data_IF_593075129575
#
_entry.id   IF_593075129575
#
_cell.length_a   1.000
_cell.length_b   1.000
_cell.length_c   1.000
_cell.angle_alpha   90.00
_cell.angle_beta   90.00
_cell.angle_gamma   90.00
#
_symmetry.space_group_name_H-M   'P 1'
#
loop_
_entity.id
_entity.type
_entity.pdbx_description
1 polymer ?
#
# COMPACT_ATOMS: atom_id res chain seq x y z
N UNK A 1 -7.70 -5.38 50.30
CA UNK A 1 -7.44 -5.37 49.23
C UNK A 1 -8.90 -5.21 48.19
N UNK A 2 -8.66 -4.73 46.49
CA UNK A 2 -9.30 -5.35 45.58
C UNK A 2 -9.39 -6.47 45.31
N UNK A 3 -10.98 -7.13 44.82
CA UNK A 3 -10.87 -8.29 44.60
C UNK A 3 -10.15 -8.16 43.21
N UNK A 4 -9.34 -9.58 42.71
CA UNK A 4 -8.83 -9.61 41.20
C UNK A 4 -10.15 -9.31 39.81
N UNK A 5 -9.63 -8.61 39.36
CA UNK A 5 -10.84 -8.73 38.37
C UNK A 5 -10.48 -9.45 37.04
N UNK A 6 -10.81 -10.43 36.77
CA UNK A 6 -10.53 -11.10 34.98
C UNK A 6 -10.16 -9.60 34.05
N UNK A 7 -9.74 -10.34 33.13
CA UNK A 7 -9.44 -9.90 32.07
C UNK A 7 -10.35 -10.04 31.10
N UNK A 8 -11.32 -9.02 29.92
CA UNK A 8 -11.66 -9.23 29.04
C UNK A 8 -11.18 -10.35 28.25
N UNK A 9 -12.13 -10.96 26.95
CA UNK A 9 -11.79 -11.69 26.18
C UNK A 9 -11.49 -10.75 24.78
N UNK A 10 -11.30 -11.07 24.12
CA UNK A 10 -11.21 -10.43 22.42
C UNK A 10 -11.16 -10.89 21.68
N UNK A 11 -12.17 -10.96 20.75
CA UNK A 11 -12.16 -11.96 19.29
C UNK A 11 -11.75 -11.17 18.51
N UNK A 12 -11.37 -11.23 17.59
CA UNK A 12 -10.54 -10.68 15.86
C UNK A 12 -11.82 -11.11 15.24
N UNK A 13 -11.38 -9.97 14.13
CA UNK A 13 -11.57 -10.52 12.88
C UNK A 13 -11.35 -11.41 12.35
N UNK A 14 -10.20 -11.84 12.56
CA UNK A 14 -8.79 -12.20 11.53
C UNK A 14 -9.19 -13.95 11.55
N UNK A 15 -9.56 -14.85 10.65
CA UNK A 15 -9.66 -16.46 10.17
C UNK A 15 -8.54 -16.20 10.62
N UNK A 16 -8.71 -17.67 11.16
CA UNK A 16 -7.14 -18.62 11.35
C UNK A 16 -6.74 -19.15 10.85
N UNK A 17 -7.67 -19.66 9.14
CA UNK A 17 -6.27 -20.54 7.98
C UNK A 17 -6.30 -19.48 7.28
N UNK A 18 -6.83 -18.57 7.09
CA UNK A 18 -6.68 -17.29 6.24
C UNK A 18 -5.43 -16.48 6.74
N UNK A 19 -5.00 -16.20 7.84
CA UNK A 19 -3.94 -15.99 8.46
C UNK A 19 -2.48 -17.10 8.46
N UNK A 20 -3.36 -18.31 8.60
CA UNK A 20 -1.75 -19.29 7.99
C UNK A 20 -1.50 -19.43 7.00
N UNK A 21 -2.53 -19.46 6.17
CA UNK A 21 -1.86 -19.38 4.57
C UNK A 21 -1.55 -17.88 4.08
N UNK A 22 -1.49 -16.55 4.78
CA UNK A 22 -1.44 -15.50 4.69
C UNK A 22 0.22 -15.57 4.80
N UNK A 23 0.59 -15.87 6.15
CA UNK A 23 1.96 -15.90 6.94
C UNK A 23 2.51 -17.12 5.85
N UNK A 24 2.23 -18.21 5.44
CA UNK A 24 3.17 -19.14 4.72
C UNK A 24 3.33 -18.58 3.30
N UNK A 25 2.42 -17.90 2.74
CA UNK A 25 3.01 -17.22 1.13
C UNK A 25 3.32 -16.39 1.69
N UNK A 26 3.43 -15.64 2.20
CA UNK A 26 4.38 -14.58 2.30
C UNK A 26 5.91 -14.65 2.60
N UNK A 27 5.81 -15.51 3.66
CA UNK A 27 7.53 -16.36 3.98
C UNK A 27 8.13 -16.66 2.67
N UNK A 28 7.44 -17.62 1.95
CA UNK A 28 8.14 -18.40 0.92
C UNK A 28 8.32 -17.19 0.01
N UNK A 29 7.68 -16.25 -0.27
CA UNK A 29 7.96 -15.30 -1.53
C UNK A 29 8.93 -14.19 -1.15
N UNK A 30 8.94 -14.16 0.30
CA UNK A 30 10.17 -13.17 1.12
C UNK A 30 11.63 -14.00 0.41
N UNK A 31 11.14 -15.07 0.88
CA UNK A 31 12.44 -16.21 0.53
C UNK A 31 12.55 -16.03 -0.77
N UNK A 32 11.85 -16.47 -1.64
CA UNK A 32 11.67 -16.61 -3.26
C UNK A 32 12.52 -15.54 -3.85
N UNK A 33 12.28 -13.96 -3.32
CA UNK A 33 12.23 -12.87 -4.29
C UNK A 33 14.12 -12.18 -3.47
N UNK A 34 14.25 -13.22 -2.33
CA UNK A 34 15.54 -12.49 -1.72
C UNK A 34 15.16 -11.29 -0.80
N UNK A 35 14.12 -11.04 -0.71
CA UNK A 35 13.64 -9.72 -0.22
C UNK A 35 13.84 -9.82 1.60
N UNK A 36 13.87 -7.75 1.79
CA UNK A 36 13.92 -7.70 3.46
C UNK A 36 12.46 -8.43 4.02
N UNK A 37 11.80 -7.94 3.21
CA UNK A 37 10.39 -8.75 4.36
C UNK A 37 9.23 -8.64 3.20
N UNK A 38 8.22 -8.65 3.79
CA UNK A 38 6.96 -8.25 3.25
C UNK A 38 5.74 -8.08 4.38
N UNK A 39 4.35 -7.60 3.91
CA UNK A 39 3.17 -7.62 4.39
C UNK A 39 2.26 -8.11 3.50
N UNK A 40 1.35 -8.65 4.46
CA UNK A 40 0.01 -8.52 3.46
C UNK A 40 -1.14 -8.49 4.22
N UNK A 41 -2.44 -7.79 3.70
CA UNK A 41 -3.54 -7.55 4.21
C UNK A 41 -4.66 -7.68 3.71
N UNK A 42 -5.48 -8.98 4.41
CA UNK A 42 -6.67 -9.64 3.26
C UNK A 42 -8.26 -9.16 4.29
N UNK A 43 -9.01 -8.93 3.84
CA UNK A 43 -9.86 -8.50 4.28
C UNK A 43 -11.38 -8.51 3.12
N UNK A 44 -12.47 -7.58 4.10
CA UNK A 44 -14.07 -7.51 3.11
C UNK A 44 -14.05 -6.17 3.20
N UNK A 45 -13.90 -5.68 1.52
CA UNK A 45 -14.20 -3.90 1.54
C UNK A 45 -15.51 -3.84 2.14
N UNK A 46 -16.69 -4.64 2.25
CA UNK A 46 -18.16 -3.49 2.54
C UNK A 46 -17.66 -3.78 4.27
N UNK A 47 -17.36 -4.08 5.34
CA UNK A 47 -16.95 -3.85 6.09
C UNK A 47 -15.76 -3.80 6.88
N UNK A 48 -14.66 -3.51 6.27
CA UNK A 48 -13.66 -3.25 7.03
C UNK A 48 -13.04 -4.71 7.69
N UNK A 49 -13.56 -5.35 7.80
CA UNK A 49 -12.98 -6.54 8.54
C UNK A 49 -11.85 -7.20 7.88
N UNK A 50 -10.98 -7.40 8.91
CA UNK A 50 -9.43 -8.10 8.15
C UNK A 50 -9.66 -9.34 8.59
N UNK A 51 -8.87 -10.50 7.38
CA UNK A 51 -9.58 -11.26 7.70
C UNK A 51 -7.79 -12.45 7.75
N UNK A 52 -7.03 -11.79 7.31
CA UNK A 52 -5.91 -11.96 7.94
C UNK A 52 -4.46 -10.57 7.58
N UNK A 53 -3.68 -9.99 8.37
CA UNK A 53 -2.97 -8.85 8.52
C UNK A 53 -1.25 -10.22 9.09
N UNK A 54 -0.80 -9.88 7.82
CA UNK A 54 0.78 -10.73 8.55
C UNK A 54 1.95 -9.83 7.61
N UNK A 55 2.95 -10.14 8.09
CA UNK A 55 4.48 -9.80 8.16
C UNK A 55 5.07 -10.59 8.09
N UNK A 56 6.21 -10.40 7.19
CA UNK A 56 7.50 -11.44 7.25
C UNK A 56 8.69 -10.39 6.93
N UNK A 57 10.16 -11.47 7.92
CA UNK A 57 10.95 -10.21 7.91
C UNK A 57 12.34 -11.33 7.71
N UNK A 58 13.14 -11.02 6.93
CA UNK A 58 14.41 -11.69 6.33
C UNK A 58 15.70 -11.05 8.14
N UNK A 59 15.83 -11.91 8.55
CA UNK A 59 16.91 -11.59 9.69
C UNK A 59 18.44 -11.09 9.68
N UNK A 60 19.17 -10.76 10.03
CA UNK A 60 20.69 -10.68 9.78
C UNK A 60 21.52 -11.91 9.28
N UNK A 61 20.78 -13.36 10.01
CA UNK A 61 21.84 -14.20 9.30
C UNK A 61 21.08 -14.65 7.93
N UNK A 62 19.80 -14.33 7.49
CA UNK A 62 19.12 -14.32 6.43
C UNK A 62 18.14 -15.22 6.60
N UNK A 63 17.73 -15.33 7.57
CA UNK A 63 16.44 -16.42 7.63
C UNK A 63 15.59 -15.59 7.64
N UNK A 64 14.65 -15.85 6.95
CA UNK A 64 12.88 -15.36 7.08
C UNK A 64 11.59 -15.74 7.83
N UNK A 65 11.12 -15.24 8.57
CA UNK A 65 10.47 -15.35 9.49
C UNK A 65 9.15 -14.57 9.53
N UNK A 66 8.35 -14.87 10.38
CA UNK A 66 7.41 -14.10 10.84
C UNK A 66 7.23 -13.15 11.94
N UNK A 67 7.27 -11.74 11.15
CA UNK A 67 7.81 -10.16 11.46
C UNK A 67 7.29 -10.10 12.51
N UNK A 68 8.21 -9.87 13.69
CA UNK A 68 7.62 -9.18 15.13
C UNK A 68 7.63 -8.01 15.41
N UNK A 69 7.70 -6.98 14.14
CA UNK A 69 6.67 -6.09 13.58
C UNK A 69 5.71 -5.83 12.65
N UNK A 70 4.95 -5.15 12.97
CA UNK A 70 3.08 -5.73 11.75
C UNK A 70 3.97 -4.32 10.71
N UNK A 71 4.17 -4.31 9.53
CA UNK A 71 4.48 -3.99 8.62
C UNK A 71 3.52 -3.06 8.08
N UNK A 72 2.08 -3.63 8.31
CA UNK A 72 0.82 -3.09 7.98
C UNK A 72 0.74 -1.97 8.10
N UNK A 73 1.19 -1.45 8.83
CA UNK A 73 0.70 0.29 9.97
C UNK A 73 2.45 0.77 9.56
N UNK A 74 3.21 0.60 8.96
CA UNK A 74 4.48 1.49 8.74
C UNK A 74 4.49 2.04 7.58
N UNK A 75 5.01 3.10 8.05
CA UNK A 75 4.63 4.35 6.62
C UNK A 75 5.89 4.44 5.60
N UNK A 76 5.17 3.99 4.16
CA UNK A 76 6.20 4.31 3.41
C UNK A 76 5.65 5.17 2.15
N UNK A 77 6.34 5.46 1.31
CA UNK A 77 5.95 5.81 -0.62
C UNK A 77 5.04 4.87 -1.14
N UNK A 78 3.94 4.38 -1.45
CA UNK A 78 2.63 3.90 -1.91
C UNK A 78 3.71 3.78 -3.67
N UNK A 79 4.15 5.17 -4.28
CA UNK A 79 4.24 4.55 -5.97
C UNK A 79 2.68 4.44 -6.42
N UNK A 80 2.92 4.24 -7.62
CA UNK A 80 1.93 3.95 -8.56
C UNK A 80 0.22 2.97 -7.99
N UNK A 81 0.08 2.75 -7.02
CA UNK A 81 -1.05 2.42 -6.44
C UNK A 81 -1.65 3.39 -5.63
N UNK A 82 -1.34 4.77 -5.86
CA UNK A 82 -1.86 5.67 -5.08
C UNK A 82 -2.85 6.51 -6.16
N UNK A 83 -2.40 6.40 -7.90
CA UNK A 83 -3.31 6.66 -9.18
C UNK A 83 -4.47 6.34 -9.18
N UNK A 84 -4.84 5.22 -8.22
CA UNK A 84 -6.45 4.90 -7.57
C UNK A 84 -7.10 6.25 -7.70
N UNK A 85 -6.35 6.99 -6.52
CA UNK A 85 -6.70 8.16 -6.24
C UNK A 85 -6.81 9.15 -6.66
N UNK A 86 -6.02 9.71 -7.85
CA UNK A 86 -5.68 10.30 -8.50
C UNK A 86 -6.62 10.25 -9.87
N UNK A 87 -6.68 9.11 -10.31
CA UNK A 87 -8.20 8.97 -11.46
C UNK A 87 -9.53 9.35 -10.62
N UNK A 88 -9.73 8.50 -9.28
CA UNK A 88 -10.64 8.41 -8.26
C UNK A 88 -11.43 10.48 -8.26
N UNK A 89 -10.05 11.08 -8.27
CA UNK A 89 -10.77 12.63 -8.19
C UNK A 89 -10.94 13.48 -9.32
N UNK A 90 -10.44 12.68 -10.76
CA UNK A 90 -10.65 13.22 -11.76
C UNK A 90 -11.98 12.94 -12.37
N UNK A 91 -12.15 11.39 -11.92
CA UNK A 91 -13.86 11.01 -12.37
C UNK A 91 -14.92 11.56 -11.99
N UNK A 92 -14.64 11.90 -10.36
CA UNK A 92 -15.70 12.72 -9.44
C UNK A 92 -16.30 13.64 -9.70
N UNK A 93 -15.39 14.64 -9.81
CA UNK A 93 -15.58 16.12 -10.56
C UNK A 93 -15.37 15.79 -11.98
N UNK A 94 -15.66 14.96 -12.49
CA UNK A 94 -16.80 15.12 -13.67
C UNK A 94 -15.74 15.46 -15.26
N UNK A 95 -14.33 15.80 -14.69
CA UNK A 95 -13.47 16.13 -15.78
C UNK A 95 -12.69 14.92 -16.47
N UNK A 96 -13.15 13.57 -16.35
CA UNK A 96 -12.08 12.43 -17.13
C UNK A 96 -13.44 11.05 -16.90
N UNK A 97 -13.30 10.50 -18.08
CA UNK A 97 -14.12 8.76 -18.03
C UNK A 97 -12.65 8.24 -18.52
N UNK A 98 -12.69 6.84 -17.90
CA UNK A 98 -11.90 5.86 -18.60
C UNK A 98 -11.87 5.98 -20.00
N UNK A 99 -12.73 6.44 -20.86
CA UNK A 99 -12.35 6.38 -22.03
C UNK A 99 -12.20 8.30 -22.60
N UNK A 100 -11.82 9.16 -21.81
CA UNK A 100 -11.28 10.11 -21.68
C UNK A 100 -9.85 9.99 -22.91
N UNK A 101 -9.56 10.85 -23.92
CA UNK A 101 -7.93 10.79 -23.96
C UNK A 101 -7.26 11.64 -23.65
N UNK A 102 -5.91 11.67 -23.75
CA UNK A 102 -5.14 12.52 -23.34
C UNK A 102 -3.59 12.26 -24.20
N UNK A 103 -2.90 13.71 -24.50
CA UNK A 103 -1.61 13.31 -25.31
C UNK A 103 -0.51 13.50 -24.01
N UNK A 104 0.24 12.09 -24.57
CA UNK A 104 0.96 11.35 -23.17
C UNK A 104 2.28 11.41 -23.90
N UNK A 105 3.12 12.63 -23.58
CA UNK A 105 4.57 12.34 -23.89
C UNK A 105 5.57 11.29 -22.77
N UNK A 106 6.52 10.76 -23.37
CA UNK A 106 7.21 9.59 -22.44
C UNK A 106 7.96 10.45 -21.16
N UNK A 107 8.33 12.00 -21.38
CA UNK A 107 8.59 13.01 -19.78
C UNK A 107 7.99 14.28 -19.44
N UNK A 108 8.14 14.52 -18.59
CA UNK A 108 7.63 15.59 -18.46
C UNK A 108 8.24 16.28 -17.36
N UNK A 109 8.70 17.58 -17.72
CA UNK A 109 9.72 18.38 -16.95
C UNK A 109 8.74 19.60 -16.24
N UNK A 110 8.56 19.72 -14.77
CA UNK A 110 8.30 20.88 -14.20
C UNK A 110 9.89 21.33 -13.49
N UNK A 111 9.72 22.77 -13.60
CA UNK A 111 10.63 23.35 -12.92
C UNK A 111 12.27 22.53 -13.55
N UNK A 112 13.10 22.33 -12.27
CA UNK A 112 14.08 21.43 -12.74
C UNK A 112 14.63 19.96 -12.67
N UNK A 113 12.44 19.68 -12.55
CA UNK A 113 12.67 17.66 -12.15
C UNK A 113 12.21 17.21 -13.57
N UNK A 114 12.68 16.10 -14.07
CA UNK A 114 12.00 15.43 -15.38
C UNK A 114 11.36 14.68 -14.14
N UNK A 115 10.04 13.68 -14.66
CA UNK A 115 9.69 12.44 -14.40
C UNK A 115 9.62 11.76 -15.55
N UNK A 116 9.57 11.01 -15.90
CA UNK A 116 9.59 10.20 -17.05
C UNK A 116 8.41 8.42 -16.38
N UNK A 117 7.74 7.73 -17.51
CA UNK A 117 7.18 7.14 -17.62
C UNK A 117 7.89 5.57 -17.50
N UNK A 118 8.02 4.26 -17.39
CA UNK A 118 8.78 3.74 -16.86
C UNK A 118 9.19 2.89 -17.86
N UNK A 119 8.67 2.95 -18.94
CA UNK A 119 9.30 2.58 -20.20
C UNK A 119 9.62 4.04 -21.06
N UNK A 120 10.37 4.24 -21.82
CA UNK A 120 10.24 5.48 -23.05
C UNK A 120 9.90 4.92 -24.03
N UNK A 121 8.48 6.00 -25.01
CA UNK A 121 7.87 5.99 -25.54
C UNK A 121 7.51 7.46 -25.87
N UNK A 122 7.47 7.69 -27.39
CA UNK A 122 7.39 9.04 -28.15
C UNK A 122 6.02 9.82 -27.48
N UNK A 123 5.53 10.97 -28.11
CA UNK A 123 3.80 11.50 -27.36
C UNK A 123 3.30 10.62 -28.01
N UNK A 124 2.02 9.88 -26.78
CA UNK A 124 0.92 8.91 -27.60
C UNK A 124 -0.27 9.76 -27.30
N UNK A 125 -1.23 9.36 -27.77
CA UNK A 125 -2.27 9.53 -27.07
C UNK A 125 -2.99 8.17 -26.15
N UNK A 126 -3.48 8.49 -25.42
CA UNK A 126 -3.72 7.35 -24.57
C UNK A 126 -5.24 7.51 -23.60
N UNK A 127 -6.62 6.51 -23.71
CA UNK A 127 -6.93 6.59 -23.34
C UNK A 127 -6.62 6.77 -21.86
N UNK A 128 -7.63 7.06 -20.73
CA UNK A 128 -7.10 7.34 -19.20
C UNK A 128 -7.44 6.13 -18.65
N UNK A 129 -7.84 5.11 -19.30
CA UNK A 129 -8.01 3.38 -18.68
C UNK A 129 -6.36 3.05 -19.04
N UNK A 130 -5.81 3.25 -20.91
CA UNK A 130 -4.73 2.83 -20.96
C UNK A 130 -3.60 3.48 -19.85
N UNK A 131 -3.71 4.69 -19.53
CA UNK A 131 -3.08 5.40 -18.59
C UNK A 131 -2.89 4.67 -17.05
N UNK A 132 -3.99 4.33 -16.67
CA UNK A 132 -4.07 3.65 -15.73
C UNK A 132 -3.39 2.11 -15.80
N UNK A 133 -3.64 1.03 -16.79
CA UNK A 133 -3.18 -0.01 -17.27
C UNK A 133 -1.92 -0.06 -17.19
N UNK A 134 -1.32 0.74 -18.04
CA UNK A 134 0.35 0.69 -18.33
C UNK A 134 1.28 1.83 -17.30
N UNK A 135 0.48 2.10 -16.36
CA UNK A 135 0.90 2.58 -15.04
C UNK A 135 1.51 3.67 -15.41
N UNK A 136 0.86 4.61 -16.78
CA UNK A 136 2.25 6.13 -16.87
C UNK A 136 1.83 6.99 -15.97
N UNK A 137 2.76 7.25 -15.45
CA UNK A 137 3.23 8.67 -14.75
C UNK A 137 2.84 9.92 -15.52
N UNK A 138 3.43 10.41 -16.26
CA UNK A 138 3.01 11.31 -17.34
C UNK A 138 1.58 11.82 -17.34
N UNK A 139 1.02 10.55 -17.68
CA UNK A 139 -0.70 10.59 -17.59
C UNK A 139 -1.30 10.71 -16.51
N UNK A 140 -0.88 10.17 -15.31
CA UNK A 140 -1.46 10.52 -13.75
C UNK A 140 -0.91 11.87 -13.55
N UNK A 141 0.08 12.69 -14.27
CA UNK A 141 0.59 13.87 -13.69
C UNK A 141 -0.99 14.78 -14.64
N UNK A 142 -0.23 14.51 -15.72
CA UNK A 142 -1.94 15.49 -16.10
C UNK A 142 -3.26 15.28 -15.66
N UNK A 143 -3.78 14.26 -15.31
CA UNK A 143 -5.06 13.83 -14.76
C UNK A 143 -4.81 15.04 -13.37
N UNK A 144 -3.68 14.88 -12.46
CA UNK A 144 -3.77 16.16 -11.74
C UNK A 144 -3.74 17.32 -11.55
N UNK A 145 -2.89 17.79 -12.27
CA UNK A 145 -3.11 19.26 -13.20
C UNK A 145 -3.95 19.59 -13.95
N UNK A 146 -5.35 18.56 -14.54
CA UNK A 146 -6.17 19.33 -14.96
C UNK A 146 -6.92 19.15 -13.59
N UNK A 147 -6.86 18.10 -12.82
CA UNK A 147 -8.09 18.49 -11.68
C UNK A 147 -7.59 20.03 -10.81
N UNK A 148 -6.00 20.00 -10.60
CA UNK A 148 -5.73 21.41 -10.16
C UNK A 148 -6.17 22.53 -10.56
N UNK A 149 -6.41 22.53 -12.13
CA UNK A 149 -6.91 23.99 -12.21
C UNK A 149 -8.07 23.99 -12.70
N UNK A 150 -9.08 22.94 -12.71
CA UNK A 150 -10.30 23.22 -13.31
C UNK A 150 -11.04 23.54 -12.21
N UNK A 151 -10.16 22.68 -10.76
CA UNK A 151 -10.58 22.78 -9.27
C UNK A 151 -9.73 23.54 -8.42
N UNK A 152 -8.95 22.89 -7.43
CA UNK A 152 -7.93 23.62 -6.93
C UNK A 152 -7.01 22.10 -6.60
N UNK A 153 -5.80 22.75 -6.16
CA UNK A 153 -4.65 21.87 -5.54
C UNK A 153 -5.63 21.42 -4.17
N UNK A 154 -6.25 22.45 -3.43
CA UNK A 154 -6.86 22.10 -2.03
C UNK A 154 -7.87 20.96 -2.42
N UNK A 155 -9.04 20.68 -3.40
CA UNK A 155 -9.25 19.47 -3.63
C UNK A 155 -8.59 18.60 -3.61
N UNK A 156 -7.33 18.24 -4.64
CA UNK A 156 -6.60 17.15 -4.39
C UNK A 156 -6.07 16.86 -2.90
N UNK A 157 -5.85 17.83 -1.96
CA UNK A 157 -5.48 17.15 -0.84
C UNK A 157 -6.94 16.90 0.13
N UNK A 158 -7.53 17.58 -0.08
CA UNK A 158 -9.43 17.04 0.29
C UNK A 158 -9.09 15.82 0.11
N UNK A 159 -8.91 15.08 -1.25
CA UNK A 159 -9.64 14.05 -1.14
C UNK A 159 -8.79 12.99 -1.09
N UNK A 160 -7.33 13.27 -0.69
CA UNK A 160 -5.97 12.48 -0.34
C UNK A 160 -6.88 12.04 1.22
N UNK A 161 -7.02 13.31 2.02
CA UNK A 161 -7.78 12.91 3.44
C UNK A 161 -8.73 12.20 3.26
N UNK A 162 -10.06 12.04 2.29
CA UNK A 162 -11.58 11.30 2.53
C UNK A 162 -11.00 10.33 1.87
N UNK A 163 -9.73 10.21 1.36
CA UNK A 163 -9.03 8.37 1.55
C UNK A 163 -8.52 7.74 2.82
N UNK A 164 -8.49 8.58 3.74
CA UNK A 164 -8.25 8.07 4.80
C UNK A 164 -6.76 8.31 4.94
N UNK A 165 -5.87 9.10 4.10
CA UNK A 165 -4.20 8.92 4.30
C UNK A 165 -4.16 10.64 5.20
N UNK A 166 -3.17 10.30 5.80
CA UNK A 166 -2.55 11.30 6.85
C UNK A 166 -3.59 11.25 8.26
N UNK A 167 -3.86 9.64 8.48
CA UNK A 167 -4.83 9.68 10.10
C UNK A 167 -4.75 8.55 10.07
N UNK A 168 -4.76 8.24 11.34
CA UNK A 168 -4.51 7.09 12.39
C UNK A 168 -6.29 6.43 12.12
N UNK A 169 -6.06 4.33 11.25
CA UNK A 169 -6.91 3.96 11.27
C UNK A 169 -8.09 3.64 12.28
N UNK A 170 -7.42 3.41 13.48
CA UNK A 170 -8.26 3.18 15.15
C UNK A 170 -8.16 1.85 14.99
N UNK A 171 -7.16 1.01 14.48
CA UNK A 171 -7.05 -0.61 14.51
C UNK A 171 -6.24 -0.43 16.05
N UNK A 172 -6.57 0.43 17.15
CA UNK A 172 -5.54 0.40 18.34
C UNK A 172 -3.68 -0.70 18.08
N UNK A 173 -3.37 -0.68 17.05
CA UNK A 173 -2.32 -1.15 17.20
C UNK A 173 -1.35 -0.58 17.48
N UNK A 174 -0.23 -1.21 18.58
CA UNK A 174 1.22 -0.49 18.76
C UNK A 174 1.87 0.23 17.64
N UNK A 175 2.51 1.27 17.97
CA UNK A 175 3.13 1.96 17.19
C UNK A 175 2.77 1.94 15.41
N UNK A 176 1.07 2.97 15.10
CA UNK A 176 0.78 2.58 14.09
C UNK A 176 1.32 4.06 13.49
N UNK A 177 1.40 4.29 12.18
CA UNK A 177 2.28 5.27 11.79
C UNK A 177 0.93 6.28 11.00
N UNK A 178 -0.04 7.34 11.01
CA UNK A 178 -0.61 7.69 10.05
C UNK A 178 0.04 8.17 8.97
N UNK A 179 0.82 8.00 8.65
CA UNK A 179 1.25 8.85 7.51
C UNK A 179 1.45 10.12 6.85
N UNK A 180 1.76 10.47 6.13
CA UNK A 180 2.06 12.20 6.08
C UNK A 180 1.53 12.51 4.31
N UNK A 181 0.39 13.63 4.55
CA UNK A 181 0.25 14.23 3.58
C UNK A 181 0.40 15.61 3.64
N UNK A 182 0.74 16.37 2.34
CA UNK A 182 1.64 18.04 2.81
C UNK A 182 0.15 18.96 2.27
N UNK A 183 0.23 19.56 3.35
CA UNK A 183 -0.71 20.37 3.52
C UNK A 183 -0.52 21.69 2.11
N UNK A 184 0.77 22.30 2.32
CA UNK A 184 1.54 22.90 1.39
C UNK A 184 2.57 22.31 0.43
N UNK A 185 2.70 22.92 -1.07
CA UNK A 185 2.92 22.46 -1.93
C UNK A 185 3.64 23.26 -2.58
N UNK A 186 5.07 22.55 -2.47
CA UNK A 186 5.94 23.17 -4.03
C UNK A 186 5.72 23.10 -5.49
N UNK A 187 6.43 23.95 -5.93
CA UNK A 187 6.08 23.79 -7.35
C UNK A 187 6.51 22.64 -8.32
N UNK A 188 7.11 21.15 -7.46
CA UNK A 188 7.18 19.98 -8.02
C UNK A 188 6.60 18.77 -7.19
N UNK A 189 5.67 19.22 -6.29
CA UNK A 189 5.00 18.03 -5.13
C UNK A 189 3.67 17.72 -6.42
N UNK A 190 3.09 18.36 -7.38
CA UNK A 190 2.22 18.01 -8.15
C UNK A 190 2.10 16.82 -9.28
N UNK A 191 3.87 16.88 -9.45
CA UNK A 191 4.22 15.81 -10.60
C UNK A 191 4.64 14.71 -9.52
N UNK A 192 5.02 14.63 -8.24
CA UNK A 192 5.29 13.32 -7.26
C UNK A 192 4.22 13.15 -6.43
N UNK A 193 3.68 13.60 -5.89
CA UNK A 193 2.34 13.44 -4.93
C UNK A 193 0.91 12.38 -5.66
N UNK A 194 0.24 12.63 -6.28
CA UNK A 194 -0.58 11.79 -7.47
C UNK A 194 -0.23 10.79 -8.41
N UNK A 195 1.40 10.38 -8.10
CA UNK A 195 2.13 9.27 -8.40
C UNK A 195 2.67 8.28 -7.33
N UNK A 196 2.68 8.92 -6.50
CA UNK A 196 2.56 8.11 -4.61
C UNK A 196 4.05 8.52 -4.54
N UNK A 197 4.53 9.32 -4.77
CA UNK A 197 6.03 9.75 -4.06
C UNK A 197 5.76 11.64 -3.50
N UNK A 198 6.72 11.67 -2.51
CA UNK A 198 6.79 12.90 -1.53
C UNK A 198 5.15 12.77 -1.20
N UNK A 199 4.52 11.52 -0.28
CA UNK A 199 3.67 10.97 0.46
C UNK A 199 3.52 10.34 1.03
N UNK A 200 3.82 9.53 2.50
CA UNK A 200 3.26 8.46 3.10
C UNK A 200 2.58 8.21 3.26
N UNK A 201 2.49 6.76 3.27
CA UNK A 201 1.06 6.22 3.48
C UNK A 201 1.35 4.50 4.10
N UNK A 202 0.14 4.06 5.05
CA UNK A 202 0.52 2.72 5.55
C UNK A 202 0.18 1.60 4.50
N UNK A 203 0.44 0.14 4.27
CA UNK A 203 -0.09 -0.73 3.48
C UNK A 203 -1.68 -0.71 3.97
N UNK A 204 -2.01 -0.75 5.32
CA UNK A 204 -3.74 -0.47 5.72
C UNK A 204 -4.68 0.32 5.25
N UNK A 205 -3.76 2.07 5.17
CA UNK A 205 -4.02 2.98 4.65
C UNK A 205 -4.37 2.70 3.15
N UNK A 206 -3.57 2.27 2.43
CA UNK A 206 -3.83 2.30 0.66
C UNK A 206 -4.70 0.67 0.69
N UNK A 207 -4.41 0.05 1.67
CA UNK A 207 -5.63 -0.95 1.40
C UNK A 207 -7.14 -0.39 1.96
N UNK A 208 -7.47 -0.27 2.34
CA UNK A 208 -8.46 0.85 3.27
C UNK A 208 -9.16 1.85 1.67
N UNK A 209 -8.32 2.99 1.42
CA UNK A 209 -8.49 3.32 0.41
C UNK A 209 -9.43 2.48 -1.29
N UNK A 210 -8.61 1.62 -1.21
CA UNK A 210 -9.37 0.17 -2.84
C UNK A 210 -10.70 -0.08 -1.79
N UNK A 211 -10.64 -0.58 -0.31
CA UNK A 211 -11.86 -0.70 -0.24
C UNK A 211 -13.04 0.41 -0.51
N UNK A 212 -12.82 1.41 -0.19
CA UNK A 212 -13.65 2.63 -0.76
C UNK A 212 -14.18 2.34 -1.94
N UNK A 213 -13.46 2.34 -3.09
CA UNK A 213 -13.96 2.08 -3.93
C UNK A 213 -14.58 0.48 -4.69
N UNK A 214 -14.30 -0.68 -4.34
CA UNK A 214 -15.14 -1.86 -4.21
C UNK A 214 -16.08 -1.49 -3.08
N UNK A 215 -15.98 -0.83 -2.64
CA UNK A 215 -17.57 -0.52 -1.67
C UNK A 215 -18.48 0.56 -2.39
N UNK A 216 -18.20 0.84 -3.89
CA UNK A 216 -19.29 2.15 -3.99
C UNK A 216 -18.88 3.14 -3.96
N UNK A 217 -17.17 3.70 -3.54
CA UNK A 217 -17.17 4.81 -2.99
C UNK A 217 -17.49 5.03 -1.69
N UNK A 218 -17.90 4.29 -0.94
CA UNK A 218 -17.84 4.55 0.56
C UNK A 218 -16.81 3.93 1.52
N UNK A 219 -16.16 4.95 2.29
CA UNK A 219 -15.13 4.80 2.87
C UNK A 219 -15.66 4.24 4.32
N UNK A 220 -15.18 3.00 4.36
CA UNK A 220 -15.66 1.65 5.69
C UNK A 220 -13.65 1.89 6.75
N UNK A 221 -13.76 2.26 7.84
CA UNK A 221 -12.82 1.97 8.53
C UNK A 221 -12.25 0.75 8.84
N UNK A 222 -11.11 0.31 8.69
CA UNK A 222 -10.50 -1.38 8.74
C UNK A 222 -11.23 -1.61 10.37
N UNK A 223 -11.30 -2.89 10.73
CA UNK A 223 -11.56 -3.37 11.86
C UNK A 223 -11.29 -4.65 12.17
N UNK A 224 -10.33 -4.68 13.06
CA UNK A 224 -9.42 -6.09 13.66
C UNK A 224 -10.38 -6.61 14.88
N UNK A 225 -10.94 -6.12 15.73
CA UNK A 225 -11.39 -6.49 17.01
C UNK A 225 -12.84 -6.27 16.66
N UNK A 226 -13.52 -7.89 16.26
CA UNK A 226 -15.30 -8.23 16.63
C UNK A 226 -16.24 -7.56 17.65
N UNK A 227 -15.33 -8.54 18.70
CA UNK A 227 -15.89 -7.97 20.14
C UNK A 227 -15.08 -7.99 21.10
N UNK A 228 -15.73 -7.53 22.62
CA UNK A 228 -14.81 -7.47 23.78
C UNK A 228 -16.13 -8.06 24.79
N UNK A 229 -15.44 -9.40 25.43
CA UNK A 229 -16.47 -9.69 26.29
C UNK A 229 -15.85 -9.71 28.06
N UNK A 230 -16.48 -8.70 28.69
CA UNK A 230 -15.87 -8.58 29.90
C UNK A 230 -16.15 -9.71 31.12
N UNK A 231 -15.83 -9.93 32.09
CA UNK A 231 -16.03 -10.71 33.01
C UNK A 231 -17.43 -10.79 33.58
N UNK A 232 -18.29 -9.82 33.50
CA UNK A 232 -19.84 -9.80 33.98
C UNK A 232 -20.51 -10.58 32.30
N UNK A 233 -19.46 -10.85 31.56
CA UNK A 233 -20.35 -11.21 30.07
C UNK A 233 -20.38 -9.87 29.34
N UNK A 234 -20.20 -8.61 29.46
CA UNK A 234 -20.85 -7.67 28.40
C UNK A 234 -19.95 -7.55 27.33
N UNK A 235 -20.60 -7.49 26.51
CA UNK A 235 -20.27 -7.21 25.44
C UNK A 235 -19.81 -5.70 24.96
N UNK A 236 -18.38 -5.16 24.48
CA UNK A 236 -17.75 -4.40 24.10
C UNK A 236 -17.29 -4.07 22.72
N UNK A 237 -18.10 -3.19 21.42
CA UNK A 237 -17.35 -3.57 20.52
C UNK A 237 -16.61 -1.65 20.27
N UNK A 238 -15.16 -1.80 19.96
CA UNK A 238 -14.38 -0.37 19.82
C UNK A 238 -14.90 0.73 18.87
N UNK A 239 -15.09 1.75 19.16
CA UNK A 239 -15.31 2.72 18.44
C UNK A 239 -14.25 3.30 17.27
N UNK A 240 -15.03 2.90 16.17
CA UNK A 240 -15.32 3.25 14.58
C UNK A 240 -15.50 4.42 14.69
N UNK A 241 -14.08 5.02 13.60
CA UNK A 241 -15.22 6.72 12.90
C UNK A 241 -16.28 6.28 12.02
N UNK A 242 -17.21 7.07 11.72
CA UNK A 242 -18.49 7.17 11.17
C UNK A 242 -17.64 6.50 9.34
N UNK A 243 -18.57 5.87 8.63
CA UNK A 243 -18.58 5.78 7.29
C UNK A 243 -18.72 6.61 6.48
N UNK A 244 -17.41 7.25 5.74
CA UNK A 244 -17.75 8.23 4.74
C UNK A 244 -17.81 8.27 3.30
N UNK A 245 -18.64 8.92 2.46
CA UNK A 245 -18.83 8.80 0.76
C UNK A 245 -17.36 9.98 0.46
N UNK A 246 -16.28 8.71 -0.27
CA UNK A 246 -15.20 9.45 -1.24
C UNK A 246 -15.39 9.59 -2.31
N UNK A 247 -15.91 9.09 -3.23
CA UNK A 247 -16.74 9.49 -4.72
C UNK A 247 -17.78 8.47 -4.39
N UNK A 248 -18.51 9.27 -5.56
CA UNK A 248 -19.54 8.85 -6.38
C UNK A 248 -20.27 7.17 -6.45
N UNK A 249 -21.08 6.51 -6.28
CA UNK A 249 -20.59 5.32 -6.35
C UNK A 249 -20.86 5.08 -8.39
N UNK A 250 -21.12 6.02 -9.17
CA UNK A 250 -20.89 5.77 -10.39
C UNK A 250 -19.07 5.62 -10.51
N UNK A 251 -18.29 6.85 -10.40
CA UNK A 251 -17.17 6.93 -10.06
C UNK A 251 -16.70 5.48 -9.94
N UNK A 252 -16.64 5.27 -8.54
CA UNK A 252 -16.36 3.94 -8.09
C UNK A 252 -16.51 2.78 -9.36
N UNK A 253 -17.64 2.38 -10.12
CA UNK A 253 -17.37 1.69 -10.81
C UNK A 253 -16.86 2.11 -12.27
N UNK A 254 -16.82 3.79 -12.74
CA UNK A 254 -15.50 3.47 -13.70
C UNK A 254 -14.14 3.29 -13.35
N UNK A 255 -14.09 3.65 -11.77
CA UNK A 255 -12.09 3.29 -11.38
C UNK A 255 -11.82 1.69 -11.21
N UNK A 256 -13.24 1.27 -10.84
CA UNK A 256 -12.98 -0.26 -11.39
C UNK A 256 -13.06 -1.04 -12.76
N UNK A 257 -14.05 -0.15 -13.21
CA UNK A 257 -13.40 -0.45 -15.13
C UNK A 257 -11.73 -0.26 -15.18
N UNK A 258 -11.54 0.50 -14.90
CA UNK A 258 -9.99 1.00 -15.20
C UNK A 258 -9.33 0.39 -14.70
N UNK A 259 -9.39 -0.52 -13.40
CA UNK A 259 -8.47 -1.19 -12.55
C UNK A 259 -8.71 -2.70 -13.27
N UNK A 260 -9.68 -3.44 -13.67
CA UNK A 260 -9.85 -4.32 -14.66
C UNK A 260 -8.72 -4.45 -15.65
N UNK A 261 -8.82 -3.12 -16.15
CA UNK A 261 -7.86 -3.34 -17.59
C UNK A 261 -6.44 -3.70 -16.58
N UNK A 262 -5.69 -3.47 -15.69
CA UNK A 262 -4.41 -3.46 -15.24
C UNK A 262 -4.55 -4.94 -15.50
N UNK A 263 -5.18 -5.53 -15.33
CA UNK A 263 -5.22 -7.02 -15.61
C UNK A 263 -5.42 -7.80 -16.11
N UNK A 264 -6.39 -7.28 -17.53
CA UNK A 264 -7.07 -7.87 -17.99
C UNK A 264 -5.81 -7.98 -19.17
N UNK A 265 -4.83 -6.12 -19.70
CA UNK A 265 -4.32 -5.98 -20.43
C UNK A 265 -2.81 -5.23 -20.13
N UNK A 266 -2.94 -4.73 -18.97
CA UNK A 266 -1.83 -4.00 -18.25
C UNK A 266 -0.70 -4.82 -17.26
N UNK A 267 -0.13 -3.66 -16.51
CA UNK A 267 0.86 -4.57 -15.74
C UNK A 267 0.68 -5.52 -14.58
N UNK A 268 -0.52 -5.59 -14.39
CA UNK A 268 -0.89 -6.74 -13.75
C UNK A 268 -1.14 -8.30 -14.63
N UNK A 269 -1.24 -8.02 -15.92
CA UNK A 269 -1.63 -9.39 -16.94
C UNK A 269 -1.20 -10.48 -16.22
N UNK A 270 -0.35 -11.14 -15.44
CA UNK A 270 0.27 -12.15 -15.31
C UNK A 270 -0.25 -12.25 -13.56
N UNK A 271 -1.09 -11.82 -13.47
CA UNK A 271 -2.01 -12.08 -11.45
C UNK A 271 -3.88 -12.49 -12.24
N UNK A 272 -3.84 -13.32 -12.25
CA UNK A 272 -5.37 -14.32 -12.91
C UNK A 272 -6.19 -15.03 -12.31
N UNK A 273 -7.26 -14.72 -11.68
CA UNK A 273 -7.99 -15.75 -11.00
C UNK A 273 -8.91 -16.56 -11.45
N UNK A 274 -8.59 -17.54 -12.02
CA UNK A 274 -10.00 -18.32 -13.31
C UNK A 274 -10.95 -18.37 -12.80
N UNK A 275 -11.96 -18.13 -13.66
CA UNK A 275 -13.41 -17.21 -13.07
C UNK A 275 -13.69 -16.27 -12.58
N UNK A 276 -12.73 -15.15 -11.92
CA UNK A 276 -13.06 -13.90 -12.05
C UNK A 276 -12.39 -12.57 -12.09
N UNK A 277 -12.94 -12.03 -12.49
CA UNK A 277 -12.83 -10.09 -12.92
C UNK A 277 -11.79 -9.77 -11.61
N UNK A 278 -10.35 -9.62 -11.65
CA UNK A 278 -10.24 -8.93 -10.58
C UNK A 278 -9.70 -7.14 -11.26
N UNK A 279 -10.20 -6.58 -10.07
CA UNK A 279 -9.49 -5.04 -9.95
C UNK A 279 -8.60 -4.70 -9.52
N UNK A 280 -7.23 -4.48 -9.92
CA UNK A 280 -6.50 -4.54 -9.16
C UNK A 280 -5.25 -3.19 -9.61
N UNK A 281 -4.01 -3.17 -8.99
CA UNK A 281 -2.88 -2.58 -9.42
C UNK A 281 -1.73 -2.80 -8.68
N UNK A 282 -0.64 -2.56 -9.57
CA UNK A 282 0.63 -2.74 -9.87
C UNK A 282 1.44 -1.33 -8.95
N UNK A 283 2.32 -1.61 -8.06
CA UNK A 283 2.76 -0.80 -7.51
C UNK A 283 4.61 -0.88 -7.66
N UNK A 284 5.58 -0.07 -7.81
CA UNK A 284 6.48 0.22 -8.14
C UNK A 284 6.84 1.34 -7.42
N UNK A 285 7.51 1.45 -5.93
CA UNK A 285 8.01 2.93 -5.31
C UNK A 285 9.12 2.61 -4.78
N UNK A 286 10.07 3.63 -5.28
CA UNK A 286 11.76 4.09 -5.25
C UNK A 286 11.58 3.99 -3.59
N UNK A 287 12.43 3.57 -2.72
CA UNK A 287 12.64 3.60 -1.75
C UNK A 287 14.05 4.62 -0.98
N UNK A 288 13.51 6.23 -0.43
CA UNK A 288 14.48 6.78 0.19
C UNK A 288 15.43 6.39 0.82
N UNK A 289 16.97 5.84 0.66
CA UNK A 289 18.04 5.52 1.20
C UNK A 289 18.66 6.50 2.02
N UNK A 290 19.64 5.54 2.79
CA UNK A 290 19.98 6.26 3.90
C UNK A 290 20.69 7.54 3.91
N UNK A 291 21.02 7.90 2.57
CA UNK A 291 21.58 8.83 2.06
C UNK A 291 20.67 10.02 1.44
N UNK A 292 19.57 9.99 2.14
CA UNK A 292 18.30 10.97 1.64
C UNK A 292 18.20 10.88 0.03
N UNK A 293 18.47 9.96 -0.72
CA UNK A 293 17.63 10.07 -2.22
C UNK A 293 17.20 8.72 -2.34
N UNK A 294 16.91 8.54 -3.88
CA UNK A 294 16.28 7.21 -4.27
C UNK A 294 17.28 6.46 -4.92
N UNK A 295 18.73 6.35 -4.76
CA UNK A 295 19.73 6.14 -5.36
C UNK A 295 20.86 6.09 -4.75
N UNK A 296 21.80 5.05 -4.46
CA UNK A 296 23.20 5.43 -4.49
C UNK A 296 24.16 4.60 -5.60
N UNK A 297 25.26 3.84 -4.87
CA UNK A 297 26.45 3.31 -5.74
C UNK A 297 25.59 1.75 -5.61
N UNK A 298 25.04 1.37 -5.33
CA UNK A 298 24.47 -0.05 -5.06
C UNK A 298 23.11 -0.05 -5.93
N UNK A 299 22.75 1.12 -6.16
CA UNK A 299 21.36 1.12 -7.09
C UNK A 299 19.93 1.44 -6.19
N UNK A 300 19.01 1.16 -6.96
CA UNK A 300 17.43 1.47 -6.51
C UNK A 300 17.25 0.45 -5.04
N UNK A 301 16.24 0.91 -4.61
CA UNK A 301 15.60 -0.12 -3.31
C UNK A 301 14.28 0.10 -3.83
N UNK A 302 13.25 -0.93 -3.57
CA UNK A 302 11.63 -0.43 -3.74
C UNK A 302 10.81 -1.53 -3.05
N UNK A 303 9.91 -1.21 -3.14
CA UNK A 303 8.34 -1.28 -2.58
C UNK A 303 7.59 -2.17 -3.77
N UNK A 304 7.69 -3.07 -3.57
CA UNK A 304 6.88 -3.49 -4.88
C UNK A 304 5.93 -4.48 -4.24
N UNK A 305 4.31 -3.79 -4.53
CA UNK A 305 2.97 -3.87 -4.37
C UNK A 305 1.83 -4.32 -5.28
N UNK A 306 0.97 -5.11 -5.13
CA UNK A 306 -0.24 -5.31 -5.66
C UNK A 306 -1.29 -5.55 -4.68
N UNK A 307 -2.27 -4.66 -5.24
CA UNK A 307 -3.53 -4.53 -4.13
C UNK A 307 -4.52 -4.15 -5.35
N UNK A 308 -5.72 -5.04 -5.24
CA UNK A 308 -7.33 -5.58 -5.71
C UNK A 308 -8.20 -5.77 -4.83
N UNK A 309 -9.27 -6.40 -5.53
CA UNK A 309 -10.46 -7.12 -4.90
C UNK A 309 -10.98 -7.50 -6.15
N UNK A 310 -11.77 -8.59 -5.78
CA UNK A 310 -12.69 -9.34 -7.18
C UNK A 310 -13.71 -10.34 -5.68
N UNK A 311 -15.11 -10.63 -5.95
CA UNK A 311 -15.11 -10.06 -8.07
C UNK A 311 -15.53 -8.68 -8.03
N UNK A 312 -14.96 -8.47 -9.47
CA UNK A 312 -14.94 -6.78 -9.88
C UNK A 312 -16.19 -6.06 -9.92
N UNK A 313 -17.59 -7.02 -10.04
CA UNK A 313 -18.73 -6.81 -10.37
C UNK A 313 -19.58 -7.14 -9.08
N UNK A 314 -19.11 -7.81 -8.00
CA UNK A 314 -19.27 -7.69 -6.69
C UNK A 314 -18.29 -7.90 -5.56
N UNK A 315 -17.97 -6.94 -5.07
CA UNK A 315 -16.74 -7.14 -4.36
C UNK A 315 -16.84 -7.42 -2.70
N UNK A 316 -16.23 -9.01 -2.88
CA UNK A 316 -15.96 -9.96 -1.47
C UNK A 316 -14.95 -9.66 -0.76
N UNK A 317 -13.65 -10.11 -1.01
CA UNK A 317 -12.50 -9.87 -1.26
C UNK A 317 -11.57 -8.51 -1.79
N UNK A 318 -11.06 -8.26 -0.62
CA UNK A 318 -9.95 -7.69 -0.75
C UNK A 318 -8.18 -7.55 -0.49
N UNK A 319 -7.07 -8.09 -1.14
CA UNK A 319 -6.26 -8.04 -0.93
C UNK A 319 -5.45 -6.85 -1.46
N UNK A 320 -4.10 -6.61 -0.48
CA UNK A 320 -2.96 -5.82 -0.66
C UNK A 320 -1.44 -6.62 -0.09
N UNK A 321 -0.74 -7.03 -0.92
CA UNK A 321 1.01 -7.35 -0.49
C UNK A 321 1.57 -6.54 -0.91
N UNK A 322 2.72 -6.12 0.05
CA UNK A 322 4.22 -5.87 -0.06
C UNK A 322 5.27 -6.53 0.22
N UNK A 323 6.06 -6.49 -0.72
CA UNK A 323 7.47 -7.21 -0.75
C UNK A 323 8.35 -5.81 -0.86
N UNK A 324 8.97 -5.91 -0.19
CA UNK A 324 10.14 -4.93 0.99
C UNK A 324 11.67 -5.01 0.06
N UNK A 325 11.85 -4.33 -0.40
CA UNK A 325 13.40 -4.05 -1.25
C UNK A 325 13.69 -5.82 -1.44
N UNK A 326 12.72 -6.62 -2.67
CA UNK A 326 12.81 -7.60 -3.47
C UNK A 326 14.15 -7.36 -4.11
N UNK A 327 15.20 -8.41 -4.16
CA UNK A 327 16.00 -8.36 -5.46
C UNK A 327 15.81 -8.38 -7.04
N UNK A 328 16.29 -8.03 -7.82
CA UNK A 328 16.10 -8.41 -9.38
C UNK A 328 16.35 -9.41 -9.29
N UNK A 329 15.34 -9.89 -10.40
CA UNK A 329 14.22 -8.91 -11.65
C UNK A 329 12.76 -8.90 -10.64
N UNK A 330 12.81 -9.29 -9.35
CA UNK A 330 11.39 -9.13 -8.86
C UNK A 330 11.25 -7.81 -8.17
N UNK A 331 11.61 -6.72 -9.23
CA UNK A 331 11.20 -4.97 -8.78
C UNK A 331 9.74 -4.62 -8.97
N UNK A 332 9.23 -5.40 -9.82
CA UNK A 332 7.91 -4.76 -10.03
C UNK A 332 6.96 -5.84 -9.27
N UNK A 333 5.65 -5.11 -9.32
CA UNK A 333 4.69 -5.75 -8.19
C UNK A 333 4.07 -6.59 -8.37
N UNK A 334 3.70 -7.11 -9.74
CA UNK A 334 3.36 -8.25 -10.13
C UNK A 334 4.10 -9.28 -9.79
N UNK A 335 5.17 -9.36 -10.48
CA UNK A 335 6.20 -10.61 -10.03
C UNK A 335 6.48 -10.88 -9.01
N UNK A 336 6.86 -9.66 -8.02
CA UNK A 336 7.19 -9.51 -6.47
C UNK A 336 5.80 -9.87 -5.34
N UNK A 337 5.09 -9.14 -5.70
CA UNK A 337 3.74 -9.21 -4.77
C UNK A 337 2.51 -10.12 -5.73
N UNK A 338 2.40 -10.28 -6.71
CA UNK A 338 1.18 -11.08 -7.41
C UNK A 338 1.38 -12.52 -7.28
N UNK A 339 1.96 -13.29 -7.03
CA UNK A 339 2.09 -14.68 -6.68
C UNK A 339 1.29 -14.62 -5.35
N UNK A 340 1.68 -14.04 -4.20
CA UNK A 340 1.04 -13.83 -2.93
C UNK A 340 -0.24 -13.83 -2.84
N UNK A 341 -0.48 -12.43 -3.61
CA UNK A 341 -2.10 -12.39 -4.21
C UNK A 341 -3.28 -13.59 -4.69
N UNK A 342 -2.03 -13.88 -5.62
CA UNK A 342 -3.12 -15.02 -6.40
C UNK A 342 -3.30 -16.52 -5.51
N UNK A 343 -2.41 -16.73 -4.59
CA UNK A 343 -2.09 -17.40 -3.38
C UNK A 343 -3.78 -17.45 -2.37
N UNK A 344 -3.73 -16.64 -2.37
CA UNK A 344 -4.50 -15.87 -0.84
C UNK A 344 -6.20 -15.94 -1.93
N UNK A 345 -5.97 -15.00 -2.97
CA UNK A 345 -7.32 -15.14 -3.68
C UNK A 345 -7.87 -16.58 -3.82
N UNK A 346 -7.02 -17.31 -4.57
CA UNK A 346 -7.19 -19.01 -4.89
C UNK A 346 -8.24 -19.61 -2.93
N UNK A 347 -7.02 -19.47 -2.14
CA UNK A 347 -7.78 -19.78 -0.40
C UNK A 347 -9.35 -19.05 -0.35
N UNK A 348 -9.67 -17.84 -0.34
CA UNK A 348 -10.33 -16.86 -0.17
C UNK A 348 -11.92 -17.42 -1.02
N UNK A 349 -11.55 -17.85 -2.09
CA UNK A 349 -12.51 -18.35 -3.03
C UNK A 349 -13.16 -20.03 -2.42
N UNK A 350 -12.23 -20.78 -2.15
CA UNK A 350 -12.09 -21.79 -1.46
C UNK A 350 -13.19 -21.73 -0.48
N UNK A 351 -12.64 -20.66 0.61
CA UNK A 351 -13.19 -21.09 2.01
C UNK A 351 -14.41 -20.24 1.78
N UNK A 352 -14.80 -19.20 1.16
CA UNK A 352 -16.18 -18.36 1.28
C UNK A 352 -16.69 -18.89 0.49
N UNK A 353 -16.77 -19.94 -0.59
CA UNK A 353 -17.21 -20.03 -1.87
C UNK A 353 -18.26 -18.92 -2.64
N UNK A 354 -17.34 -17.70 -2.59
CA UNK A 354 -17.59 -16.71 -3.46
C UNK A 354 -17.84 -17.34 -5.16
N UNK A 355 -18.96 -16.93 -5.39
CA UNK A 355 -19.34 -16.56 -7.10
C UNK A 355 -18.74 -16.16 -8.00
N UNK A 356 -17.80 -17.02 -8.74
CA UNK A 356 -17.60 -16.28 -10.15
C UNK A 356 -18.40 -15.49 -10.63
N UNK A 357 -18.05 -14.73 -11.81
CA UNK A 357 -18.28 -13.79 -12.70
C UNK A 357 -19.71 -14.47 -13.76
N UNK A 358 -19.02 -15.99 -14.02
CA UNK A 358 -19.92 -16.57 -15.04
C UNK A 358 -20.84 -16.80 -14.05
N UNK A 359 -20.61 -16.95 -13.18
CA UNK A 359 -22.53 -17.73 -11.98
C UNK A 359 -23.57 -16.25 -11.87
N UNK A 360 -23.00 -15.81 -11.72
CA UNK A 360 -23.71 -13.99 -11.45
C UNK A 360 -24.05 -13.54 -12.80
N UNK A 361 -23.65 -13.36 -14.22
CA UNK A 361 -24.15 -13.64 -14.83
C UNK A 361 -25.39 -14.32 -16.06
N UNK A 362 -25.74 -15.52 -15.43
CA UNK A 362 -26.15 -16.64 -15.87
C UNK A 362 -25.99 -17.07 -16.52
N UNK A 363 -24.35 -17.07 -16.96
CA UNK A 363 -24.20 -18.24 -18.31
C UNK A 363 -23.55 -18.99 -17.48
N UNK A 364 -24.80 -20.31 -17.10
CA UNK A 364 -23.89 -21.46 -16.89
C UNK A 364 -23.88 -22.06 -18.10
N UNK A 365 -22.54 -21.99 -18.48
CA UNK A 365 -22.19 -23.11 -19.31
C UNK A 365 -21.52 -24.36 -18.69
N UNK A 366 -22.59 -25.85 -18.92
CA UNK A 366 -22.02 -26.62 -18.02
C UNK A 366 -20.90 -27.24 -18.34
N UNK A 367 -20.12 -27.30 -17.50
CA UNK A 367 -18.82 -27.88 -17.61
C UNK A 367 -19.32 -29.56 -17.51
N UNK A 368 -19.04 -29.69 -18.92
CA UNK A 368 -19.52 -30.83 -19.80
C UNK A 368 -18.13 -31.62 -18.94
N UNK A 369 -18.33 -33.03 -18.13
CA UNK A 369 -17.04 -33.45 -18.32
C UNK A 369 -17.16 -34.50 -19.61
N UNK A 370 -15.90 -34.19 -20.36
CA UNK A 370 -15.90 -35.20 -21.34
C UNK A 370 -15.34 -36.32 -20.26
N UNK A 371 -16.05 -37.75 -20.91
CA UNK A 371 -15.98 -38.63 -20.30
C UNK A 371 -14.64 -39.41 -20.97
N UNK A 372 -13.26 -39.35 -20.39
CA UNK A 372 -12.06 -39.97 -20.66
C UNK A 372 -12.36 -41.33 -21.51
N UNK A 373 -12.07 -41.36 -22.84
CA UNK A 373 -12.05 -42.40 -23.83
C UNK A 373 -10.57 -42.96 -23.41
N UNK A 374 -11.01 -43.99 -22.30
CA UNK A 374 -9.92 -44.79 -21.99
C UNK A 374 -9.48 -46.19 -23.06
N UNK A 375 -8.38 -45.85 -23.60
CA UNK A 375 -7.55 -46.93 -24.51
C UNK A 375 -7.34 -47.98 -23.14
N UNK A 376 -7.59 -48.86 -23.57
CA UNK A 376 -6.48 -50.10 -22.70
C UNK A 376 -5.49 -50.69 -23.26
N UNK A 377 -4.90 -50.34 -21.81
CA UNK A 377 -3.31 -50.59 -22.04
C UNK A 377 -3.01 -51.95 -20.50
N UNK A 378 -3.37 -53.01 -21.28
CA UNK A 378 -2.81 -54.20 -20.87
C UNK A 378 -1.55 -54.33 -20.37
N UNK A 379 -0.81 -54.26 -18.53
CA UNK A 379 0.05 -54.48 -17.87
C UNK A 379 0.63 -55.58 -17.64
N UNK A 380 1.57 -56.23 -18.26
CA UNK A 380 2.41 -57.26 -17.76
C UNK A 380 1.91 -57.69 -16.17
N UNK A 381 2.09 -59.19 -16.07
CA UNK A 381 1.83 -59.57 -14.40
C UNK A 381 3.13 -59.91 -13.47
N UNK A 382 2.94 -58.84 -12.61
CA UNK A 382 4.05 -58.94 -11.59
C UNK A 382 3.43 -60.02 -10.31
N UNK A 383 4.54 -61.14 -9.71
CA UNK A 383 4.46 -62.15 -9.13
C UNK A 383 5.12 -61.65 -7.37
N UNK A 384 4.56 -61.87 -6.37
CA UNK A 384 4.84 -61.26 -5.14
C UNK A 384 5.48 -62.05 -4.15
N UNK A 385 6.54 -62.18 -3.63
CA UNK A 385 7.19 -63.39 -2.74
C UNK A 385 7.01 -62.79 -1.32
N UNK A 386 6.04 -64.59 -0.91
CA UNK A 386 5.61 -64.02 0.86
C UNK A 386 7.15 -64.12 1.62
N UNK A 387 7.37 -63.63 2.49
CA UNK A 387 8.23 -64.15 3.60
C UNK A 387 7.52 -63.76 5.04
N UNK A 388 7.24 -65.01 5.54
CA UNK A 388 6.33 -65.07 7.08
C UNK A 388 7.63 -65.05 8.01
N UNK A 389 7.19 -64.36 8.97
CA UNK A 389 7.84 -63.92 10.29
C UNK A 389 7.30 -64.39 11.83
N UNK A 390 7.75 -65.95 12.33
CA UNK A 390 6.86 -66.33 12.79
C UNK A 390 7.03 -65.32 14.34
N UNK A 391 5.87 -65.20 15.33
CA UNK A 391 5.65 -64.93 17.16
C UNK A 391 6.82 -65.79 18.01
N UNK A 392 7.55 -65.28 18.65
CA UNK A 392 7.53 -66.05 19.81
C UNK A 392 7.19 -65.30 20.98
N UNK A 393 6.46 -65.76 21.96
CA UNK A 393 5.75 -65.39 23.14
C UNK A 393 6.77 -64.70 24.29
N UNK A 394 6.67 -64.29 24.91
CA UNK A 394 7.06 -63.79 26.54
C UNK A 394 6.40 -62.57 27.48
N UNK A 395 5.15 -62.96 28.05
CA UNK A 395 4.94 -62.62 29.74
C UNK A 395 5.98 -61.14 29.68
N UNK A 396 5.15 -60.17 30.71
CA UNK A 396 5.50 -59.41 31.97
C UNK A 396 4.51 -57.65 31.85
N UNK A 397 3.70 -58.15 32.77
CA UNK A 397 3.19 -56.70 33.14
C UNK A 397 2.97 -56.09 34.47
N UNK A 398 3.35 -55.02 34.92
CA UNK A 398 3.51 -54.00 35.18
C UNK A 398 3.83 -53.16 36.10
N UNK A 399 4.49 -52.08 36.33
CA UNK A 399 4.79 -51.14 37.80
C UNK A 399 4.70 -49.56 36.84
N UNK A 400 3.71 -48.83 38.18
CA UNK A 400 4.19 -47.32 38.10
C UNK A 400 4.77 -47.55 39.36
N UNK A 401 5.41 -46.39 39.63
CA UNK A 401 4.89 -45.83 40.66
C UNK A 401 4.81 -43.86 40.08
N UNK A 402 3.73 -43.19 40.62
CA UNK A 402 4.50 -41.78 40.38
C UNK A 402 5.15 -40.83 41.69
N UNK A 403 5.50 -40.21 41.81
CA UNK A 403 5.58 -39.05 42.47
C UNK A 403 6.38 -37.49 41.81
N UNK A 404 5.41 -36.46 42.28
CA UNK A 404 5.82 -35.12 42.13
C UNK A 404 5.84 -34.55 43.33
N UNK A 405 6.86 -33.93 44.23
CA UNK A 405 7.03 -32.18 43.95
C UNK A 405 8.32 -31.54 44.10
N UNK A 406 8.22 -30.23 42.89
CA UNK A 406 8.59 -28.95 44.16
C UNK A 406 8.97 -27.88 42.62
N UNK A 407 8.79 -26.71 43.37
CA UNK A 407 8.82 -25.29 42.54
C UNK A 407 9.52 -25.11 41.34
N UNK A 408 9.72 -24.11 40.40
CA UNK A 408 10.53 -23.52 39.90
C UNK A 408 11.43 -22.52 39.92
N UNK A 409 13.12 -22.48 39.76
CA UNK A 409 13.54 -21.28 40.30
C UNK A 409 13.68 -20.34 39.51
N UNK A 410 12.98 -18.70 40.02
CA UNK A 410 13.14 -17.19 40.08
C UNK A 410 14.63 -16.91 39.30
N UNK A 411 13.82 -15.84 38.34
CA UNK A 411 15.17 -15.38 37.76
C UNK A 411 15.67 -14.43 39.01
N UNK A 412 17.47 -13.99 38.50
CA UNK A 412 18.65 -13.49 38.39
C UNK A 412 18.14 -12.19 38.25
N UNK A 413 18.32 -11.56 39.17
CA UNK A 413 18.54 -9.79 39.16
C UNK A 413 19.61 -9.00 38.34
N UNK A 414 19.21 -8.44 37.28
CA UNK A 414 20.38 -7.38 36.99
C UNK A 414 19.55 -6.00 37.21
N UNK A 415 20.51 -4.88 37.40
CA UNK A 415 20.54 -3.79 37.92
C UNK A 415 20.32 -2.87 37.09
N UNK A 416 19.24 -2.09 37.41
CA UNK A 416 18.79 -0.67 36.27
C UNK A 416 19.56 0.39 37.60
N UNK A 417 20.42 1.13 36.16
CA UNK A 417 21.11 2.49 36.86
C UNK A 417 20.24 3.61 35.75
N UNK A 418 19.55 3.84 36.81
CA UNK A 418 19.15 5.37 36.24
C UNK A 418 19.84 6.51 35.85
N UNK A 419 19.88 7.59 35.00
CA UNK A 419 20.35 9.13 35.13
C UNK A 419 19.35 9.73 35.11
N UNK A 420 19.13 10.87 36.11
CA UNK A 420 18.25 11.43 36.76
C UNK A 420 18.04 12.83 35.86
N UNK A 421 17.09 13.58 35.70
CA UNK A 421 17.17 15.09 35.01
C UNK A 421 17.33 16.20 35.62
N UNK A 422 18.26 16.70 35.45
CA UNK A 422 18.46 18.25 36.14
C UNK A 422 18.36 19.42 34.92
N UNK A 423 17.59 20.27 35.42
CA UNK A 423 17.34 21.71 34.67
C UNK A 423 17.90 23.23 34.89
N UNK A 424 18.23 24.07 34.25
CA UNK A 424 18.23 25.29 34.45
C UNK A 424 19.37 25.87 34.26
N UNK A 425 20.12 26.97 34.27
CA UNK A 425 19.33 28.34 34.05
C UNK A 425 20.60 28.60 33.01
N UNK A 426 19.79 30.01 32.10
CA UNK A 426 20.00 31.18 31.63
C UNK A 426 21.19 31.88 31.92
N UNK A 427 21.77 33.12 31.39
CA UNK A 427 22.18 34.33 31.48
C UNK A 427 23.54 34.40 31.11
N UNK A 428 24.14 34.94 30.48
CA UNK A 428 24.35 36.36 30.15
C UNK A 428 25.37 37.30 29.22
N UNK A 429 25.10 38.57 28.68
CA UNK A 429 25.88 38.86 27.44
C UNK A 429 27.48 39.34 28.23
N UNK A 430 28.90 39.16 27.28
CA UNK A 430 29.52 40.91 26.79
C UNK A 430 30.77 39.92 25.53
N UNK A 431 30.44 40.23 24.75
CA UNK A 431 31.37 41.81 24.58
C UNK A 431 32.71 42.01 24.17
N UNK A 432 33.55 42.46 22.90
CA UNK A 432 34.11 43.18 22.62
C UNK A 432 35.20 41.81 21.63
N UNK A 433 35.48 41.85 20.60
CA UNK A 433 36.48 43.34 19.77
C UNK A 433 37.52 42.56 20.14
N UNK A 434 38.83 42.26 19.22
CA UNK A 434 39.01 43.18 17.82
C UNK A 434 39.83 42.26 16.31
N UNK A 435 40.26 42.48 15.70
CA UNK A 435 41.21 42.96 14.81
C UNK A 435 41.69 41.36 14.21
N UNK A 436 41.92 40.79 13.39
CA UNK A 436 42.85 41.32 12.09
C UNK A 436 44.16 40.52 11.86
N UNK A 437 44.71 40.31 10.81
CA UNK A 437 45.30 40.14 9.70
C UNK A 437 44.97 39.13 8.59
N UNK A 438 45.07 39.19 7.30
CA UNK A 438 45.54 40.10 7.03
C UNK A 438 46.62 39.88 5.85
N UNK A 439 45.86 39.27 4.60
CA UNK A 439 47.30 38.98 3.32
C UNK A 439 46.30 38.85 1.97
N UNK A 440 46.57 40.21 1.25
CA UNK A 440 46.92 40.55 0.02
C UNK A 440 47.06 39.67 -0.63
N UNK A 441 46.80 39.04 -1.99
CA UNK A 441 46.21 40.11 -3.34
C UNK A 441 46.36 39.69 -4.22
N UNK A 442 45.90 40.12 -5.43
CA UNK A 442 45.74 40.14 -7.22
C UNK A 442 44.61 39.47 -7.67
N UNK A 443 43.65 40.01 -8.62
CA UNK A 443 43.60 41.11 -9.04
C UNK A 443 44.00 40.92 -10.98
N UNK A 444 42.89 41.35 -11.17
CA UNK A 444 42.71 41.56 -12.79
C UNK A 444 41.17 42.08 -13.58
N UNK A 445 40.96 42.85 -14.37
CA UNK A 445 39.70 43.78 -14.44
C UNK A 445 38.82 43.66 -15.77
N UNK A 446 38.11 44.14 -15.66
CA UNK A 446 37.35 44.35 -17.04
C UNK A 446 36.28 43.79 -17.57
N UNK A 447 35.10 44.44 -18.14
CA UNK A 447 34.10 45.67 -18.12
C UNK A 447 32.74 45.11 -18.28
N UNK A 448 32.27 46.24 -17.75
CA UNK A 448 30.66 46.49 -17.91
C UNK A 448 30.30 47.37 -19.34
N UNK A 449 29.11 47.41 -19.76
CA UNK A 449 28.15 47.56 -21.09
C UNK A 449 26.76 48.17 -20.19
N UNK A 450 26.61 49.28 -19.93
CA UNK A 450 25.22 49.67 -19.56
C UNK A 450 25.08 50.36 -20.44
N UNK A 451 23.35 50.16 -20.84
CA UNK A 451 23.50 51.37 -22.42
C UNK A 451 21.68 51.95 -21.65
N UNK A 452 21.91 53.39 -21.54
CA UNK A 452 20.93 53.88 -21.48
C UNK A 452 20.74 54.90 -22.17
N UNK A 453 19.39 55.39 -23.02
CA UNK A 453 19.44 56.83 -23.77
C UNK A 453 18.22 57.54 -23.48
N UNK A 454 18.59 58.54 -22.73
CA UNK A 454 17.12 59.10 -22.74
C UNK A 454 16.37 60.05 -24.14
N UNK A 455 15.32 61.03 -24.64
CA UNK A 455 14.46 61.43 -23.35
C UNK A 455 13.31 62.01 -24.06
N UNK A 456 12.42 63.11 -23.43
CA UNK A 456 11.33 63.99 -23.73
C UNK A 456 10.21 63.34 -24.65
N UNK A 457 9.00 64.51 -24.70
CA UNK A 457 8.52 65.25 -23.82
C UNK A 457 6.96 65.60 -23.76
N UNK A 458 5.86 65.65 -22.67
CA UNK A 458 5.01 66.76 -22.86
C UNK A 458 3.83 66.29 -22.56
N UNK A 459 2.94 66.94 -21.58
CA UNK A 459 1.53 67.29 -21.91
C UNK A 459 0.44 66.66 -20.86
N UNK A 460 0.12 67.66 -20.16
CA UNK A 460 -0.99 67.50 -18.59
C UNK A 460 -2.54 67.81 -19.49
N UNK A 461 -3.66 66.56 -18.91
CA UNK A 461 -4.74 67.66 -18.82
C UNK A 461 -5.33 66.25 -18.29
N UNK A 462 -6.14 66.83 -16.93
CA UNK A 462 -7.24 66.20 -16.25
C UNK A 462 -8.44 66.64 -17.07
N UNK A 463 -9.53 66.07 -17.15
CA UNK A 463 -10.89 66.22 -17.25
C UNK A 463 -11.77 65.43 -16.03
N UNK A 464 -12.61 66.05 -15.50
CA UNK A 464 -13.26 65.37 -14.87
C UNK A 464 -15.18 65.76 -15.70
N UNK A 465 -16.43 64.69 -15.07
CA UNK A 465 -17.35 64.93 -15.29
C UNK A 465 -17.97 63.96 -15.82
N UNK A 466 -18.89 63.54 -16.14
CA UNK A 466 -19.96 62.98 -14.90
C UNK A 466 -21.38 62.47 -14.66
N UNK A 467 -22.42 62.37 -13.97
CA UNK A 467 -23.50 61.53 -13.76
C UNK A 467 -24.19 61.35 -15.12
N UNK A 468 -25.24 60.05 -14.80
CA UNK A 468 -26.10 59.68 -15.68
C UNK A 468 -27.08 58.72 -15.46
N UNK A 469 -27.95 58.89 -14.37
CA UNK A 469 -28.89 57.70 -14.45
C UNK A 469 -29.71 56.82 -15.27
N UNK A 470 -30.01 55.49 -14.75
CA UNK A 470 -30.47 54.42 -16.01
C UNK A 470 -30.51 53.31 -14.83
#
# INVERSE_FOLDING_TARGET
MSAARAGADVTLTLDRSLQFAAEEALIEQVGATQARGGTVILGRPRTGEILAMASASRTEEGEVVAGSLNQAVRQYEPGSIMKLATASMAFNEGLLTPASTLVVPGAITLYDKTIQDAHAHPTEVMTVKEIIANSSNVGTIKMAQMVEKERSRQTIIDYLHRFGFGSYTNLGLPFEQKGIVKEKWNGTDIASIPIGQSILTTPVQMWTAYNAIANGGLYVPPKLVLDMVDAEGRHHVPDAPRPHQVVKPSTAAQVTEALRSVVDEGTGKDVQIEGFNVAAKTGTAYKVLSNGTYKDANGRKYASSFVGFFPASAPEISIMVMIDEPKPPYHYGSAAAGPVFERLAKEAVRRFAIPSDHASSGETKPLRAEPATATPVTAPPVTVPTKVIKTDDGDGTPDDPAANPTDPPTPATTETTTPTTAKAASKGATGSGTKSTGTKSTGTKSTATTNTVSGATGGSTSVTGNRGDG
#
